data_IF_497937788528
#
_entry.id   IF_497937788528
#
_cell.length_a   1.000
_cell.length_b   1.000
_cell.length_c   1.000
_cell.angle_alpha   90.00
_cell.angle_beta   90.00
_cell.angle_gamma   90.00
#
_symmetry.space_group_name_H-M   'P 1'
#
loop_
_entity.id
_entity.type
_entity.pdbx_description
1 polymer ?
#
# COMPACT_ATOMS: atom_id res chain seq x y z
N UNK A 1 19.05 -30.91 48.87
CA UNK A 1 19.91 -29.32 49.24
C UNK A 1 19.72 -28.80 48.42
N UNK A 2 18.54 -27.73 47.99
CA UNK A 2 18.82 -26.62 47.59
C UNK A 2 19.61 -25.11 48.16
N UNK A 3 20.73 -24.98 47.08
CA UNK A 3 21.12 -23.78 47.93
C UNK A 3 20.47 -22.52 46.99
N UNK A 4 20.67 -21.82 48.24
CA UNK A 4 19.81 -20.72 48.29
C UNK A 4 20.51 -19.31 46.67
N UNK A 5 19.24 -19.16 46.00
CA UNK A 5 20.22 -17.58 44.77
C UNK A 5 20.46 -17.06 45.47
N UNK A 6 21.64 -16.09 45.72
CA UNK A 6 22.07 -14.91 46.82
C UNK A 6 21.62 -13.33 45.89
N UNK A 7 21.50 -12.59 46.54
CA UNK A 7 20.90 -11.37 46.14
C UNK A 7 21.69 -10.75 44.74
N UNK A 8 22.93 -11.37 44.80
CA UNK A 8 23.98 -10.23 43.87
C UNK A 8 23.82 -11.17 42.55
N UNK A 9 23.28 -12.18 42.27
CA UNK A 9 22.47 -12.89 40.88
C UNK A 9 21.79 -11.95 40.43
N UNK A 10 20.78 -11.73 40.77
CA UNK A 10 19.68 -10.52 40.20
C UNK A 10 20.30 -9.75 40.06
N UNK A 11 20.80 -8.80 40.57
CA UNK A 11 21.43 -7.62 40.58
C UNK A 11 22.43 -7.37 39.29
N UNK A 12 23.32 -8.11 39.27
CA UNK A 12 24.16 -8.70 38.10
C UNK A 12 23.04 -9.07 36.70
N UNK A 13 22.22 -9.87 36.80
CA UNK A 13 20.85 -9.84 35.73
C UNK A 13 20.54 -8.61 35.51
N UNK A 14 19.93 -7.55 36.40
CA UNK A 14 19.43 -6.35 36.15
C UNK A 14 20.20 -5.31 35.50
N UNK A 15 21.79 -5.60 36.27
CA UNK A 15 22.47 -4.40 35.20
C UNK A 15 22.81 -4.99 33.84
N UNK A 16 22.96 -6.52 33.40
CA UNK A 16 22.99 -6.01 31.86
C UNK A 16 21.71 -6.18 31.38
N UNK A 17 20.54 -6.27 31.79
CA UNK A 17 19.07 -5.83 31.15
C UNK A 17 19.56 -4.54 31.03
N UNK A 18 19.90 -3.76 32.16
CA UNK A 18 20.04 -1.91 31.92
C UNK A 18 20.85 -1.57 30.49
N UNK A 19 22.17 -2.62 30.47
CA UNK A 19 23.25 -2.31 29.46
C UNK A 19 22.86 -2.58 28.09
N UNK A 20 21.57 -4.09 27.61
CA UNK A 20 20.91 -3.50 26.96
C UNK A 20 20.29 -2.45 26.35
N UNK A 21 19.21 -1.92 27.19
CA UNK A 21 18.25 -1.05 27.40
C UNK A 21 18.64 -0.27 26.86
N UNK A 22 19.75 0.30 27.30
CA UNK A 22 20.71 1.71 26.89
C UNK A 22 20.96 1.68 25.55
N UNK A 23 21.77 0.40 24.76
CA UNK A 23 22.33 0.04 23.37
C UNK A 23 20.85 0.33 22.90
N UNK A 24 20.07 0.04 22.77
CA UNK A 24 18.76 -0.08 22.36
C UNK A 24 17.83 1.45 22.23
N UNK A 25 17.93 2.18 23.50
CA UNK A 25 17.62 3.70 23.45
C UNK A 25 18.60 4.03 22.16
N UNK A 26 20.38 4.17 22.62
CA UNK A 26 21.51 4.83 21.78
C UNK A 26 20.85 4.64 20.50
N UNK A 27 20.74 3.64 20.34
CA UNK A 27 20.25 2.98 18.59
C UNK A 27 18.76 3.91 18.09
N UNK A 28 17.68 3.75 19.02
CA UNK A 28 16.76 4.49 18.97
C UNK A 28 16.47 6.06 18.82
N UNK A 29 17.44 6.74 19.80
CA UNK A 29 17.60 8.09 19.33
C UNK A 29 18.74 8.66 18.19
N UNK A 30 19.64 7.66 17.62
CA UNK A 30 20.35 7.71 16.44
C UNK A 30 19.34 7.37 15.16
N UNK A 31 18.29 6.44 15.27
CA UNK A 31 17.22 6.69 14.18
C UNK A 31 16.43 7.57 14.34
N UNK A 32 15.93 8.28 15.25
CA UNK A 32 15.40 9.39 15.44
C UNK A 32 15.99 10.82 15.06
N UNK A 33 17.38 11.05 15.54
CA UNK A 33 18.02 11.79 14.52
C UNK A 33 18.26 11.71 13.72
N UNK A 34 18.25 10.78 12.88
CA UNK A 34 18.23 10.54 11.66
C UNK A 34 17.13 11.05 10.68
N UNK A 35 16.24 10.37 10.99
CA UNK A 35 14.35 10.95 10.94
C UNK A 35 14.59 12.54 11.19
N UNK A 36 14.85 13.30 12.49
CA UNK A 36 14.66 14.37 12.46
C UNK A 36 15.71 15.28 11.39
N UNK A 37 16.79 14.48 10.81
CA UNK A 37 17.91 15.40 10.36
C UNK A 37 17.12 15.24 8.28
N UNK A 38 16.58 14.06 8.05
CA UNK A 38 15.51 13.94 7.41
C UNK A 38 14.70 14.98 7.21
N UNK A 39 14.01 15.34 8.08
CA UNK A 39 13.01 16.24 8.19
C UNK A 39 13.48 17.83 8.24
N UNK A 40 14.62 17.97 8.50
CA UNK A 40 14.45 19.60 8.09
C UNK A 40 15.15 20.09 6.77
N UNK A 41 14.72 21.53 6.05
CA UNK A 41 13.31 21.07 5.51
C UNK A 41 13.74 20.03 4.58
N UNK A 42 12.57 19.21 4.39
CA UNK A 42 12.10 18.51 3.04
C UNK A 42 11.99 19.59 1.94
N UNK A 43 13.30 20.11 1.18
CA UNK A 43 12.67 20.46 0.11
C UNK A 43 11.30 20.07 -0.45
N UNK A 44 10.15 21.26 0.42
CA UNK A 44 8.97 20.83 -0.05
C UNK A 44 8.83 20.23 -1.58
N UNK A 45 8.22 19.15 -1.81
CA UNK A 45 7.78 19.22 -3.20
C UNK A 45 6.54 19.85 -2.95
N UNK A 46 6.53 21.17 -3.11
CA UNK A 46 5.66 22.52 -3.46
C UNK A 46 5.66 21.44 -4.67
N UNK A 47 3.85 20.63 -4.69
CA UNK A 47 3.31 20.70 -5.79
C UNK A 47 3.74 21.69 -6.85
N UNK A 48 4.50 21.85 -7.71
CA UNK A 48 4.20 22.62 -9.22
C UNK A 48 2.98 23.31 -9.15
N UNK A 49 2.42 23.97 -8.76
CA UNK A 49 0.74 24.84 -8.36
C UNK A 49 -0.18 23.87 -9.05
N UNK A 50 -0.63 22.63 -8.72
CA UNK A 50 -1.74 22.00 -9.59
C UNK A 50 -2.61 23.34 -9.34
N UNK A 51 -3.80 24.23 -10.29
CA UNK A 51 -4.87 24.42 -9.85
C UNK A 51 -5.77 23.56 -8.69
N UNK A 52 -6.58 23.77 -7.94
CA UNK A 52 -7.18 23.17 -7.07
C UNK A 52 -7.95 21.89 -7.79
N UNK A 53 -7.77 21.76 -9.53
CA UNK A 53 -8.61 20.62 -9.83
C UNK A 53 -7.55 19.99 -10.43
N UNK A 54 -6.16 19.71 -10.15
CA UNK A 54 -5.59 18.14 -10.50
C UNK A 54 -5.47 17.25 -9.90
N UNK A 55 -5.71 17.55 -8.66
CA UNK A 55 -5.37 16.19 -7.63
C UNK A 55 -6.52 15.31 -7.97
N UNK A 56 -8.34 16.21 -7.88
CA UNK A 56 -9.37 15.75 -8.78
C UNK A 56 -9.05 14.85 -10.09
N UNK A 57 -8.70 15.50 -10.64
CA UNK A 57 -8.97 15.21 -12.34
C UNK A 57 -8.01 13.62 -12.25
N UNK A 58 -6.58 13.65 -11.75
CA UNK A 58 -5.61 12.71 -11.54
C UNK A 58 -6.06 11.63 -10.73
N UNK A 59 -7.04 11.47 -9.65
CA UNK A 59 -7.91 10.41 -9.15
C UNK A 59 -8.98 9.77 -9.81
N UNK A 60 -9.55 10.74 -11.08
CA UNK A 60 -10.57 10.55 -11.64
C UNK A 60 -10.26 9.83 -12.73
N UNK A 61 -8.95 10.30 -13.33
CA UNK A 61 -8.11 9.17 -14.18
C UNK A 61 -7.93 8.01 -13.98
N UNK A 62 -7.17 7.87 -12.87
CA UNK A 62 -6.62 6.32 -12.07
C UNK A 62 -8.20 5.60 -11.59
N UNK A 63 -8.81 6.21 -11.77
CA UNK A 63 -10.57 5.31 -11.25
C UNK A 63 -11.37 5.62 -12.91
N UNK A 64 -10.78 5.46 -13.97
CA UNK A 64 -11.34 5.48 -14.80
C UNK A 64 -10.96 3.31 -15.71
N UNK A 65 -12.05 3.16 -15.66
CA UNK A 65 -11.95 1.72 -16.05
C UNK A 65 -11.44 1.28 -17.50
N UNK A 66 -10.99 2.90 -18.30
CA UNK A 66 -10.47 2.80 -20.11
C UNK A 66 -9.05 3.13 -19.56
N UNK A 67 -8.40 2.92 -18.33
CA UNK A 67 -6.82 3.43 -18.04
C UNK A 67 -6.60 2.11 -18.80
N UNK A 68 -5.48 2.27 -19.50
CA UNK A 68 -4.60 0.62 -19.97
C UNK A 68 -3.75 -0.13 -19.07
N UNK A 69 -4.37 -0.59 -18.24
CA UNK A 69 -3.56 -0.84 -16.93
C UNK A 69 -3.79 -2.71 -17.49
N UNK A 70 -4.64 -2.89 -18.61
CA UNK A 70 -4.80 -4.27 -19.02
C UNK A 70 -6.57 -4.52 -18.16
N UNK A 71 -6.91 -5.29 -18.44
CA UNK A 71 -8.59 -5.64 -18.35
C UNK A 71 -8.07 -6.16 -17.08
N UNK A 72 -9.17 -6.13 -15.53
CA UNK A 72 -9.49 -6.11 -14.30
C UNK A 72 -9.46 -7.85 -14.50
N UNK A 73 -8.50 -8.57 -14.48
CA UNK A 73 -8.34 -9.44 -15.08
C UNK A 73 -8.27 -10.90 -14.40
N UNK A 74 -9.07 -10.54 -13.13
CA UNK A 74 -9.73 -11.25 -12.07
C UNK A 74 -10.84 -10.63 -11.48
N UNK A 75 -12.02 -11.89 -11.77
CA UNK A 75 -13.59 -11.90 -11.27
C UNK A 75 -13.67 -12.59 -9.83
N UNK A 76 -12.46 -12.34 -9.18
CA UNK A 76 -12.52 -12.70 -7.70
C UNK A 76 -12.68 -13.99 -7.48
N UNK A 77 -13.44 -14.99 -8.18
CA UNK A 77 -13.54 -16.17 -8.43
C UNK A 77 -15.00 -15.54 -8.51
N UNK A 78 -15.68 -15.22 -9.15
CA UNK A 78 -17.31 -14.64 -8.92
C UNK A 78 -17.90 -16.38 -9.97
N UNK A 79 -17.57 -16.30 -10.78
CA UNK A 79 -17.63 -17.42 -11.80
C UNK A 79 -17.39 -18.65 -11.22
N UNK A 80 -16.57 -19.14 -10.37
CA UNK A 80 -16.89 -20.61 -9.66
C UNK A 80 -17.99 -19.97 -8.24
N UNK A 81 -17.97 -18.84 -7.93
CA UNK A 81 -19.74 -18.91 -6.65
C UNK A 81 -20.47 -18.95 -7.46
N UNK A 82 -20.80 -18.39 -8.42
CA UNK A 82 -22.22 -18.67 -9.19
C UNK A 82 -22.48 -20.37 -9.68
N UNK A 83 -21.34 -20.82 -10.25
CA UNK A 83 -21.61 -22.39 -11.38
C UNK A 83 -21.24 -22.87 -9.08
N UNK A 84 -20.98 -23.09 -8.39
CA UNK A 84 -21.12 -23.72 -6.93
C UNK A 84 -22.66 -23.47 -6.07
N UNK A 85 -22.86 -22.25 -5.97
CA UNK A 85 -23.96 -21.83 -5.96
C UNK A 85 -25.79 -22.45 -6.33
N UNK A 86 -25.40 -22.56 -8.23
CA UNK A 86 -26.19 -23.23 -8.70
C UNK A 86 -26.58 -24.85 -8.87
N UNK A 87 -25.19 -25.17 -8.10
CA UNK A 87 -24.91 -26.94 -8.08
C UNK A 87 -25.80 -27.55 -6.63
N UNK A 88 -25.66 -26.52 -5.80
CA UNK A 88 -26.14 -26.51 -4.12
C UNK A 88 -27.99 -26.49 -4.52
N UNK A 89 -28.31 -25.66 -5.04
CA UNK A 89 -29.70 -25.20 -5.65
C UNK A 89 -30.39 -26.88 -6.22
N UNK A 90 -29.49 -27.43 -7.59
CA UNK A 90 -29.94 -28.86 -7.92
C UNK A 90 -29.81 -30.15 -6.93
N UNK A 91 -29.41 -29.66 -6.45
CA UNK A 91 -29.15 -30.87 -5.44
C UNK A 91 -29.95 -30.77 -4.25
N UNK A 92 -30.12 -29.53 -3.79
CA UNK A 92 -31.23 -29.79 -2.68
C UNK A 92 -32.87 -29.58 -3.14
N UNK A 93 -33.15 -30.03 -4.54
CA UNK A 93 -34.31 -30.69 -4.53
C UNK A 93 -34.94 -31.94 -3.46
N UNK A 94 -34.55 -32.15 -2.66
CA UNK A 94 -35.17 -33.63 -2.00
C UNK A 94 -35.08 -33.23 -0.39
N UNK A 95 -34.96 -31.45 -0.02
CA UNK A 95 -34.61 -31.17 1.39
C UNK A 95 -35.18 -29.46 1.29
N UNK A 96 -36.21 -29.16 2.42
CA UNK A 96 -36.19 -27.79 2.87
C UNK A 96 -35.28 -26.69 2.68
N UNK A 97 -34.66 -26.59 2.65
CA UNK A 97 -33.77 -25.60 1.97
C UNK A 97 -33.74 -24.24 1.40
N UNK A 98 -34.29 -23.04 1.66
CA UNK A 98 -34.59 -21.85 1.36
C UNK A 98 -33.38 -21.72 -0.13
N UNK A 99 -34.26 -21.33 -1.12
CA UNK A 99 -33.59 -20.88 -2.26
C UNK A 99 -32.91 -19.62 -2.51
N UNK A 100 -31.65 -19.49 -2.32
CA UNK A 100 -31.00 -18.22 -2.26
C UNK A 100 -31.31 -17.14 -3.50
N UNK A 101 -32.05 -16.23 -3.52
CA UNK A 101 -32.09 -15.64 -5.12
C UNK A 101 -30.80 -15.23 -5.43
N UNK A 102 -30.14 -15.19 -6.90
CA UNK A 102 -28.81 -15.17 -7.47
C UNK A 102 -28.75 -13.29 -7.07
N UNK A 103 -30.08 -12.57 -7.26
CA UNK A 103 -29.17 -11.82 -6.83
C UNK A 103 -28.84 -11.12 -5.08
N UNK A 104 -28.99 -11.75 -4.06
CA UNK A 104 -28.85 -11.93 -2.61
C UNK A 104 -27.80 -12.89 -2.61
N UNK A 105 -26.92 -13.98 -3.49
CA UNK A 105 -25.82 -14.21 -3.66
C UNK A 105 -24.73 -13.83 -4.22
N UNK A 106 -25.28 -12.60 -4.86
CA UNK A 106 -24.27 -11.77 -5.63
C UNK A 106 -23.69 -10.77 -4.73
N UNK A 107 -25.08 -10.09 -4.17
CA UNK A 107 -24.96 -9.51 -3.21
C UNK A 107 -23.69 -9.91 -1.63
N UNK A 108 -24.26 -11.32 -0.92
CA UNK A 108 -23.29 -11.27 -0.33
C UNK A 108 -21.56 -11.74 -0.95
N UNK A 109 -21.42 -12.32 -2.10
CA UNK A 109 -20.07 -12.48 -2.43
C UNK A 109 -19.63 -10.90 -2.77
N UNK A 110 -20.49 -10.05 -3.24
CA UNK A 110 -19.69 -8.43 -3.27
C UNK A 110 -19.24 -7.86 -2.02
N UNK A 111 -20.25 -8.26 -0.81
CA UNK A 111 -19.89 -7.84 0.70
C UNK A 111 -18.40 -8.47 0.81
N UNK A 112 -18.48 -9.61 0.88
CA UNK A 112 -16.96 -10.33 1.01
C UNK A 112 -15.98 -9.97 0.38
N UNK A 113 -15.83 -10.03 -0.74
CA UNK A 113 -14.99 -9.56 -1.70
C UNK A 113 -14.39 -8.25 -1.35
N UNK A 114 -14.97 -7.24 -1.04
CA UNK A 114 -14.79 -5.69 -0.63
C UNK A 114 -14.21 -6.55 0.63
N UNK A 115 -14.99 -6.65 1.74
CA UNK A 115 -14.22 -7.04 2.95
C UNK A 115 -13.27 -7.26 2.77
N UNK A 116 -12.59 -8.24 1.68
CA UNK A 116 -11.40 -9.61 1.59
C UNK A 116 -10.62 -8.33 1.43
N UNK A 117 -10.49 -7.97 0.06
CA UNK A 117 -9.84 -6.54 -0.62
C UNK A 117 -9.64 -5.10 0.56
N UNK A 118 -10.28 -5.04 1.37
CA UNK A 118 -10.54 -4.14 2.47
C UNK A 118 -9.13 -4.40 3.17
N UNK A 119 -9.66 -5.75 3.45
CA UNK A 119 -8.41 -6.20 5.10
C UNK A 119 -7.40 -6.47 4.40
N UNK A 120 -7.26 -6.92 3.34
CA UNK A 120 -6.05 -7.90 2.43
C UNK A 120 -4.62 -6.96 1.47
N UNK A 121 -5.31 -6.36 0.71
CA UNK A 121 -5.12 -5.29 -0.02
C UNK A 121 -4.77 -3.54 0.12
N UNK A 122 -5.81 -2.92 0.96
CA UNK A 122 -5.58 -1.86 1.53
C UNK A 122 -5.03 -1.49 2.65
N UNK A 123 -4.69 -1.98 3.33
CA UNK A 123 -3.45 -1.92 4.37
C UNK A 123 -2.09 -1.39 3.74
N UNK A 124 -1.62 -2.15 2.75
CA UNK A 124 0.02 -2.22 1.87
C UNK A 124 -0.39 -1.34 0.96
N UNK A 125 -1.31 -0.74 0.42
CA UNK A 125 -1.73 0.93 -0.41
C UNK A 125 -1.40 1.82 0.31
N UNK A 126 -2.30 1.82 1.57
CA UNK A 126 -1.99 2.93 2.87
C UNK A 126 -0.96 3.37 3.26
N UNK A 127 0.14 2.02 3.66
CA UNK A 127 1.15 1.72 4.18
C UNK A 127 2.43 2.11 3.33
N UNK A 128 2.38 1.63 2.17
CA UNK A 128 3.11 2.01 0.90
C UNK A 128 3.16 3.80 0.65
N UNK A 129 1.97 4.27 0.43
CA UNK A 129 1.45 5.96 0.85
C UNK A 129 1.94 6.47 1.97
N UNK A 130 1.77 5.81 3.08
CA UNK A 130 2.88 6.42 4.13
C UNK A 130 4.46 6.34 4.63
N UNK A 131 4.60 5.71 4.25
CA UNK A 131 6.02 4.68 4.12
C UNK A 131 6.35 4.41 2.73
N UNK A 132 7.10 5.75 1.64
CA UNK A 132 7.34 4.95 0.43
C UNK A 132 8.61 4.62 0.66
N UNK A 133 9.35 4.31 2.03
CA UNK A 133 10.73 3.36 2.20
C UNK A 133 10.55 2.12 2.08
N UNK A 134 9.28 2.19 2.54
CA UNK A 134 8.98 0.19 2.89
C UNK A 134 8.62 -0.10 1.40
N UNK A 135 8.41 0.35 0.87
CA UNK A 135 7.46 -0.30 -0.85
C UNK A 135 8.48 -1.55 -1.04
N UNK A 136 9.22 -1.77 -1.04
CA UNK A 136 10.22 -2.92 -1.57
C UNK A 136 9.58 -4.14 -0.92
N UNK A 137 9.81 -4.04 0.62
CA UNK A 137 9.35 -4.45 1.67
C UNK A 137 7.87 -4.95 1.56
N UNK A 138 6.72 -4.50 1.47
CA UNK A 138 5.73 -4.60 1.53
C UNK A 138 5.49 -5.05 0.38
N UNK A 139 5.68 -5.00 -0.97
CA UNK A 139 5.89 -5.74 -2.09
C UNK A 139 6.38 -6.48 -1.92
N UNK A 140 7.17 -7.24 -1.69
CA UNK A 140 7.90 -8.39 -1.23
C UNK A 140 6.75 -9.49 -0.57
N UNK A 141 6.29 -9.02 0.50
CA UNK A 141 5.03 -9.69 1.52
C UNK A 141 3.81 -9.28 1.35
N UNK A 142 3.17 -8.88 0.36
CA UNK A 142 1.92 -8.85 -0.81
C UNK A 142 2.34 -9.98 -1.57
N UNK A 143 3.33 -10.06 -2.17
CA UNK A 143 3.37 -10.91 -3.34
C UNK A 143 4.08 -11.98 -2.61
N UNK A 144 4.18 -12.60 -1.54
CA UNK A 144 4.19 -13.58 -0.93
C UNK A 144 3.25 -14.47 -0.71
N UNK A 145 2.06 -13.01 -0.27
CA UNK A 145 0.59 -13.64 0.26
C UNK A 145 -0.53 -14.14 -0.96
N UNK A 146 0.64 -13.63 -2.00
CA UNK A 146 -0.66 -14.06 -3.24
C UNK A 146 -0.01 -15.73 -3.84
N UNK A 147 -0.44 -16.65 -3.96
CA UNK A 147 -0.26 -17.69 -3.87
C UNK A 147 -0.80 -18.47 -5.64
N UNK A 148 -1.90 -17.41 -5.93
CA UNK A 148 -2.21 -17.60 -7.24
C UNK A 148 -1.12 -17.42 -8.12
N UNK A 149 -0.68 -17.94 -9.19
CA UNK A 149 0.60 -17.74 -10.14
C UNK A 149 -0.28 -16.50 -11.19
N UNK A 150 -1.51 -16.77 -11.81
CA UNK A 150 -2.70 -16.14 -12.27
C UNK A 150 -2.81 -14.62 -11.98
N UNK A 151 -3.00 -14.24 -11.16
CA UNK A 151 -3.36 -13.15 -9.85
C UNK A 151 -2.26 -12.61 -9.40
N UNK A 152 -0.78 -13.16 -9.25
CA UNK A 152 -0.02 -12.57 -8.86
C UNK A 152 0.71 -12.05 -10.35
N UNK A 153 0.79 -12.59 -11.90
CA UNK A 153 0.80 -11.97 -12.89
C UNK A 153 0.64 -10.83 -13.26
N UNK A 154 -0.95 -11.10 -12.74
CA UNK A 154 -1.98 -10.00 -13.06
C UNK A 154 -1.77 -8.87 -12.58
N UNK A 155 -1.45 -8.87 -11.14
CA UNK A 155 -1.32 -7.95 -10.49
C UNK A 155 0.32 -7.22 -10.93
N UNK A 156 1.39 -7.90 -11.18
CA UNK A 156 2.88 -7.71 -11.58
C UNK A 156 2.47 -6.51 -12.91
N UNK A 157 1.83 -7.65 -13.96
CA UNK A 157 1.29 -6.78 -15.24
C UNK A 157 0.97 -4.89 -14.81
N UNK A 158 -0.34 -5.38 -14.23
CA UNK A 158 -0.91 -3.67 -14.10
C UNK A 158 -0.23 -3.16 -12.93
N UNK A 159 0.39 -3.07 -12.49
CA UNK A 159 1.73 -2.17 -11.06
C UNK A 159 2.42 -1.47 -12.84
N UNK A 160 3.59 -2.52 -13.44
CA UNK A 160 3.98 -1.88 -14.54
C UNK A 160 3.15 -0.56 -15.56
N UNK A 161 2.20 -1.73 -15.91
CA UNK A 161 1.24 -0.87 -16.96
C UNK A 161 1.27 0.69 -15.83
N UNK A 162 0.76 0.72 -15.01
CA UNK A 162 0.79 1.87 -14.19
C UNK A 162 1.93 3.26 -13.52
N UNK A 163 3.13 2.48 -14.01
CA UNK A 163 4.30 2.99 -13.52
C UNK A 163 4.67 3.48 -15.23
N UNK A 164 4.35 3.02 -16.25
CA UNK A 164 4.19 3.65 -17.71
C UNK A 164 3.64 4.74 -18.11
N UNK A 165 1.77 4.40 -17.70
CA UNK A 165 1.24 5.59 -17.61
C UNK A 165 1.59 6.87 -16.84
N UNK A 166 2.00 6.48 -15.31
CA UNK A 166 2.97 7.90 -14.68
C UNK A 166 4.27 8.09 -15.81
N UNK A 167 5.14 7.21 -16.09
CA UNK A 167 6.02 7.72 -16.94
C UNK A 167 5.30 9.29 -17.55
N UNK A 168 4.56 8.82 -18.67
CA UNK A 168 4.00 9.64 -20.05
C UNK A 168 3.05 10.73 -19.81
N UNK A 169 2.29 10.56 -18.59
CA UNK A 169 0.87 11.55 -18.52
C UNK A 169 1.48 12.39 -16.96
N UNK A 170 1.88 12.02 -16.10
CA UNK A 170 2.30 12.61 -14.43
C UNK A 170 3.28 12.90 -14.69
N UNK A 171 4.40 12.78 -14.95
CA UNK A 171 5.68 12.43 -14.65
C UNK A 171 6.41 14.11 -14.55
N UNK A 172 5.85 14.61 -15.67
CA UNK A 172 6.14 16.19 -16.33
C UNK A 172 5.57 17.14 -15.24
N UNK A 173 3.91 16.57 -14.81
CA UNK A 173 3.24 17.41 -14.78
C UNK A 173 3.45 17.95 -12.87
N UNK A 174 4.37 16.75 -12.13
CA UNK A 174 4.49 16.81 -10.65
C UNK A 174 6.41 17.64 -10.66
N UNK A 175 6.86 16.81 -11.61
CA UNK A 175 8.51 17.25 -11.35
C UNK A 175 8.98 19.07 -12.06
N UNK A 176 7.87 19.17 -13.01
CA UNK A 176 8.40 20.70 -13.40
C UNK A 176 8.55 21.48 -11.89
N UNK A 177 9.89 21.79 -11.45
CA UNK A 177 10.04 23.22 -10.53
C UNK A 177 9.87 24.49 -11.31
N UNK A 178 9.15 25.31 -10.76
CA UNK A 178 9.64 26.57 -11.77
C UNK A 178 10.44 27.38 -11.57
N UNK A 179 11.20 26.91 -13.07
CA UNK A 179 12.79 27.95 -13.16
C UNK A 179 12.51 29.39 -12.84
N UNK A 180 12.62 30.19 -11.74
CA UNK A 180 12.62 31.57 -11.40
C UNK A 180 13.81 32.33 -12.20
N UNK A 181 14.02 31.85 -13.40
CA UNK A 181 15.05 32.58 -13.82
C UNK A 181 14.95 34.67 -13.82
N UNK A 182 15.65 35.00 -12.80
CA UNK A 182 15.81 36.30 -12.82
C UNK A 182 16.37 36.77 -14.07
N UNK A 183 15.18 37.76 -14.23
CA UNK A 183 15.80 38.52 -15.47
C UNK A 183 16.56 39.65 -14.57
N UNK A 184 17.64 39.76 -14.57
CA UNK A 184 19.01 40.61 -14.97
C UNK A 184 19.26 41.27 -15.83
N UNK A 185 18.23 42.50 -16.28
CA UNK A 185 17.74 43.65 -16.92
C UNK A 185 19.50 44.60 -16.58
N UNK A 186 20.85 43.75 -17.53
CA UNK A 186 21.54 45.13 -17.40
C UNK A 186 21.25 45.77 -18.27
N UNK A 187 21.06 46.85 -17.86
CA UNK A 187 21.30 48.57 -18.45
C UNK A 187 22.52 48.75 -18.46
N UNK A 188 22.98 48.47 -19.81
CA UNK A 188 24.10 49.37 -20.30
C UNK A 188 23.92 50.77 -20.65
N UNK A 189 24.59 51.80 -20.34
CA UNK A 189 24.17 53.13 -20.10
C UNK A 189 25.80 53.50 -21.02
N UNK A 190 26.31 53.46 -22.13
CA UNK A 190 27.37 54.07 -22.70
C UNK A 190 27.29 54.28 -24.43
#
# INVERSE_FOLDING_TARGET
MQRPNGPGSDAISIQEEIDDLERRLEDAKQRLRMATRASSPAKSLTPPGPGPLAIPHALLLLSDSALPLGSFAYSSGLESYLAHNKLLQSQSQSQSQPRTNPVTSFHLFLSFSLASLASTTLPYVLAAHRHPEQLETLDNDLDASTPCTVTRRASVAQGLALLGVWERAFKDAYTHTPDNKSTNTNTDSG
#
